data_IF_159948701124
#
_entry.id   IF_159948701124
#
_cell.length_a   1.000
_cell.length_b   1.000
_cell.length_c   1.000
_cell.angle_alpha   90.00
_cell.angle_beta   90.00
_cell.angle_gamma   90.00
#
_symmetry.space_group_name_H-M   'P 1'
#
loop_
_entity.id
_entity.type
_entity.pdbx_description
1 polymer ?
#
# COMPACT_ATOMS: atom_id res chain seq x y z
N UNK A 1 7.31 12.30 -9.99
CA UNK A 1 7.94 11.61 -8.44
C UNK A 1 9.11 12.52 -7.97
N UNK A 2 9.31 13.23 -6.75
CA UNK A 2 10.29 13.78 -6.11
C UNK A 2 10.59 12.88 -5.18
N UNK A 3 12.06 13.26 -4.83
CA UNK A 3 13.05 12.05 -4.46
C UNK A 3 13.87 12.85 -3.48
N UNK A 4 14.21 12.59 -2.31
CA UNK A 4 14.24 13.16 -0.95
C UNK A 4 15.42 11.96 -0.62
N UNK A 5 16.41 12.88 0.16
CA UNK A 5 17.97 12.18 0.46
C UNK A 5 17.53 12.77 2.46
N UNK A 6 17.69 11.53 3.20
CA UNK A 6 17.76 11.89 4.85
C UNK A 6 18.87 11.08 5.27
N UNK A 7 19.53 11.33 6.51
CA UNK A 7 20.56 10.96 7.38
C UNK A 7 19.92 9.55 7.85
N UNK A 8 18.85 9.88 8.14
CA UNK A 8 18.11 8.80 9.91
C UNK A 8 16.56 8.31 9.68
N UNK A 9 16.30 7.34 9.79
CA UNK A 9 14.96 7.10 9.83
C UNK A 9 14.16 8.16 10.60
N UNK A 10 14.42 8.66 11.97
CA UNK A 10 13.73 9.91 12.39
C UNK A 10 13.49 11.06 11.22
N UNK A 11 14.75 11.64 10.45
CA UNK A 11 13.98 12.55 9.45
C UNK A 11 13.26 11.55 8.37
N UNK A 12 12.90 10.71 8.16
CA UNK A 12 12.35 9.89 7.36
C UNK A 12 11.18 10.11 7.65
N UNK A 13 10.47 9.36 9.10
CA UNK A 13 9.31 9.52 9.36
C UNK A 13 8.87 10.89 9.56
N UNK A 14 10.09 12.12 9.59
CA UNK A 14 9.15 13.17 10.43
C UNK A 14 8.57 13.86 8.55
N UNK A 15 9.75 13.79 8.07
CA UNK A 15 9.16 14.05 6.36
C UNK A 15 8.32 13.26 5.79
N UNK A 16 8.33 12.09 6.03
CA UNK A 16 6.95 11.65 5.50
C UNK A 16 5.82 12.50 6.41
N UNK A 17 5.71 12.34 7.84
CA UNK A 17 4.45 12.97 8.18
C UNK A 17 4.37 14.38 7.56
N UNK A 18 5.28 15.22 7.22
CA UNK A 18 4.90 16.44 7.26
C UNK A 18 4.74 17.00 5.37
N UNK A 19 4.51 15.74 4.93
CA UNK A 19 4.30 15.38 3.35
C UNK A 19 2.66 14.83 3.30
N UNK A 20 2.06 14.18 4.61
CA UNK A 20 0.65 13.94 4.22
C UNK A 20 -0.24 15.15 4.82
N UNK A 21 -1.36 15.18 3.88
CA UNK A 21 -2.28 16.42 4.42
C UNK A 21 -2.74 16.18 5.44
N UNK A 22 -3.25 16.86 6.43
CA UNK A 22 -4.51 17.17 7.71
C UNK A 22 -5.24 16.48 6.67
N UNK A 23 -5.95 15.23 7.99
CA UNK A 23 -6.83 15.03 7.90
C UNK A 23 -7.12 13.56 6.82
N UNK A 24 -5.97 13.21 6.17
CA UNK A 24 -5.86 12.37 5.31
C UNK A 24 -6.36 10.95 5.53
N UNK A 25 -7.07 10.37 5.27
CA UNK A 25 -6.93 8.90 5.13
C UNK A 25 -5.87 7.89 4.64
N UNK A 26 -4.59 7.61 5.79
CA UNK A 26 -3.50 6.91 5.45
C UNK A 26 -3.72 5.79 5.44
N UNK A 27 -2.92 4.67 4.16
CA UNK A 27 -2.75 3.21 4.19
C UNK A 27 -1.51 3.07 4.82
N UNK A 28 -0.96 2.02 5.29
CA UNK A 28 0.63 1.68 5.70
C UNK A 28 0.48 -0.17 5.16
N UNK A 29 1.24 0.41 4.65
CA UNK A 29 1.56 -0.81 3.82
C UNK A 29 2.52 -1.97 4.49
N UNK A 30 2.29 -3.11 4.82
CA UNK A 30 3.58 -3.76 5.51
C UNK A 30 4.79 -3.73 5.51
N UNK A 31 5.67 -3.34 6.47
CA UNK A 31 6.82 -2.78 6.28
C UNK A 31 7.75 -2.74 7.25
N UNK A 32 9.05 -3.40 7.11
CA UNK A 32 9.55 -3.64 8.64
C UNK A 32 9.99 -2.05 8.95
N UNK A 33 10.35 -1.69 7.85
CA UNK A 33 11.28 -0.14 8.01
C UNK A 33 10.19 0.64 8.42
N UNK A 34 8.82 0.54 8.44
CA UNK A 34 7.93 1.60 8.84
C UNK A 34 8.34 1.32 10.09
N UNK A 35 7.94 0.12 10.41
CA UNK A 35 8.20 -0.15 11.91
C UNK A 35 8.85 -0.03 12.90
N UNK A 36 10.68 -0.18 12.42
CA UNK A 36 11.91 0.41 12.94
C UNK A 36 11.67 1.61 13.20
N UNK A 37 11.44 2.87 12.32
CA UNK A 37 11.39 4.19 11.99
C UNK A 37 10.33 4.77 12.84
N UNK A 38 9.24 3.84 13.28
CA UNK A 38 8.21 4.01 14.32
C UNK A 38 6.97 4.92 13.58
N UNK A 39 7.23 5.06 12.45
CA UNK A 39 6.54 5.91 11.15
C UNK A 39 4.68 5.20 11.88
N UNK A 40 4.48 3.85 11.67
CA UNK A 40 2.95 3.12 11.48
C UNK A 40 2.71 3.17 13.00
N UNK A 41 3.65 3.30 14.00
CA UNK A 41 2.88 3.79 15.24
C UNK A 41 2.27 5.08 15.19
N UNK A 42 3.33 6.32 15.04
CA UNK A 42 2.86 7.63 14.44
C UNK A 42 1.90 7.71 13.76
N UNK A 43 1.41 7.04 12.97
CA UNK A 43 -0.05 7.03 11.89
C UNK A 43 -1.19 6.52 12.82
N UNK A 44 -0.55 5.60 13.41
CA UNK A 44 -1.94 4.96 13.69
C UNK A 44 -2.45 5.70 15.40
N UNK A 45 -1.41 6.56 15.88
CA UNK A 45 -1.66 6.90 17.17
C UNK A 45 -2.38 8.50 17.14
N UNK A 46 -1.66 9.15 15.86
CA UNK A 46 -2.30 10.35 15.02
C UNK A 46 -3.68 10.81 15.21
N UNK A 47 -3.99 11.72 16.03
CA UNK A 47 -4.91 12.64 16.21
C UNK A 47 -5.24 13.77 14.77
N UNK A 48 -4.26 14.57 13.86
CA UNK A 48 -4.12 14.73 12.74
C UNK A 48 -4.65 13.81 10.96
N UNK A 49 -4.13 12.34 11.33
CA UNK A 49 -4.17 11.82 9.90
C UNK A 49 -5.42 10.39 10.47
N UNK A 50 -6.29 9.75 9.53
CA UNK A 50 -7.05 8.50 9.70
C UNK A 50 -6.38 7.31 9.24
N UNK A 51 -5.74 6.53 10.28
CA UNK A 51 -5.45 5.47 10.10
C UNK A 51 -6.42 4.35 9.53
N UNK A 52 -5.79 4.37 7.93
CA UNK A 52 -7.24 3.32 7.49
C UNK A 52 -7.15 1.75 8.17
N UNK A 53 -5.82 1.68 8.03
CA UNK A 53 -5.32 0.37 8.92
C UNK A 53 -6.11 -0.22 10.40
N UNK A 54 -5.92 0.97 10.99
CA UNK A 54 -6.57 1.42 12.60
C UNK A 54 -8.11 1.13 12.31
N UNK A 55 -8.57 1.59 11.55
CA UNK A 55 -10.16 1.36 11.19
C UNK A 55 -10.60 0.17 10.38
N UNK A 56 -9.81 -0.44 9.27
CA UNK A 56 -10.21 -2.04 9.08
C UNK A 56 -10.19 -2.89 10.12
N UNK A 57 -9.04 -2.69 11.23
CA UNK A 57 -9.04 -3.69 12.22
C UNK A 57 -10.53 -3.79 13.06
N UNK A 58 -10.82 -2.39 13.58
CA UNK A 58 -11.93 -2.44 14.27
C UNK A 58 -13.72 -2.95 13.45
N UNK A 59 -13.48 -3.11 12.06
CA UNK A 59 -14.58 -3.35 11.73
C UNK A 59 -15.22 -4.52 11.82
N UNK A 60 -16.19 -5.13 11.63
CA UNK A 60 -16.73 -6.98 11.53
C UNK A 60 -16.82 -6.92 9.81
N UNK A 61 -15.84 -8.32 9.81
CA UNK A 61 -16.09 -8.62 8.11
C UNK A 61 -17.53 -9.65 8.11
N UNK A 62 -17.90 -9.60 8.62
CA UNK A 62 -19.29 -10.29 8.39
C UNK A 62 -19.97 -9.57 7.72
N UNK A 63 -19.87 -8.08 8.43
CA UNK A 63 -21.31 -7.51 8.49
C UNK A 63 -20.99 -6.42 7.71
N UNK A 64 -19.57 -5.86 7.39
CA UNK A 64 -19.26 -4.82 7.06
C UNK A 64 -18.16 -4.18 5.90
N UNK A 65 -17.98 -5.73 5.13
CA UNK A 65 -17.25 -6.38 4.02
C UNK A 65 -17.10 -5.51 2.86
N UNK A 66 -18.51 -4.34 2.56
CA UNK A 66 -18.35 -3.72 1.43
C UNK A 66 -17.73 -2.60 1.64
N UNK A 67 -17.77 -1.88 3.08
CA UNK A 67 -17.38 -0.94 3.38
C UNK A 67 -16.10 -0.86 3.71
N UNK A 68 -15.27 -2.19 4.33
CA UNK A 68 -14.08 -2.32 4.31
C UNK A 68 -13.21 -2.60 3.13
N UNK A 69 -14.02 -3.12 1.69
CA UNK A 69 -13.73 -2.80 0.41
C UNK A 69 -13.38 -1.76 0.01
N UNK A 70 -14.12 -0.93 0.18
CA UNK A 70 -13.88 0.70 0.13
C UNK A 70 -13.60 1.40 0.47
N UNK A 71 -12.97 0.88 1.65
CA UNK A 71 -12.27 1.85 2.26
C UNK A 71 -10.68 1.76 2.05
N UNK A 72 -10.63 0.41 2.29
CA UNK A 72 -9.01 -0.58 1.48
C UNK A 72 -8.38 0.21 -0.06
N UNK A 73 -9.68 0.08 -0.95
CA UNK A 73 -9.04 0.34 -2.11
C UNK A 73 -9.15 2.11 -2.43
N UNK A 74 -9.15 2.44 -1.21
CA UNK A 74 -9.25 4.27 -1.83
C UNK A 74 -8.79 5.31 -0.45
N UNK A 75 -7.63 4.78 0.18
CA UNK A 75 -7.07 5.70 0.86
C UNK A 75 -6.37 7.08 -0.29
N UNK A 76 -6.49 8.13 0.57
CA UNK A 76 -5.69 9.60 0.33
C UNK A 76 -4.25 9.05 -0.41
N UNK A 77 -3.44 8.63 0.83
CA UNK A 77 -2.21 8.16 0.76
C UNK A 77 -1.56 6.89 1.37
N UNK A 78 -0.74 6.35 0.32
CA UNK A 78 -0.64 4.98 0.92
C UNK A 78 1.22 5.15 1.29
N UNK A 79 1.30 4.73 2.49
CA UNK A 79 3.04 4.94 3.20
C UNK A 79 3.16 3.32 3.01
N UNK A 80 4.69 3.20 2.36
CA UNK A 80 5.16 1.87 2.17
C UNK A 80 6.79 2.11 2.08
N UNK A 81 7.58 0.86 2.48
CA UNK A 81 8.64 0.56 1.83
C UNK A 81 8.76 -0.17 0.47
N UNK A 82 9.65 0.00 -0.03
CA UNK A 82 9.88 -1.18 -1.87
C UNK A 82 11.45 -1.85 -1.20
N UNK A 83 11.04 -2.94 -2.13
CA UNK A 83 12.41 -3.87 -2.36
C UNK A 83 13.66 -3.63 -2.55
N UNK A 84 13.82 -2.45 -3.62
CA UNK A 84 14.92 -1.72 -4.66
C UNK A 84 14.00 -0.47 -5.50
N UNK A 85 15.08 0.32 -5.56
CA UNK A 85 15.09 1.41 -7.23
C UNK A 85 15.87 1.13 -7.99
N UNK A 86 15.53 0.83 -9.17
CA UNK A 86 16.92 0.99 -10.67
C UNK A 86 17.51 2.40 -10.62
N UNK A 87 18.33 2.21 -11.30
CA UNK A 87 19.04 3.52 -11.25
C UNK A 87 18.03 4.69 -13.12
N UNK A 88 16.98 4.10 -13.15
CA UNK A 88 16.37 4.21 -14.24
C UNK A 88 15.17 4.56 -13.61
N UNK A 89 14.88 4.61 -12.18
CA UNK A 89 14.31 5.26 -11.38
C UNK A 89 12.77 3.67 -11.61
N UNK A 90 12.74 2.83 -11.33
CA UNK A 90 11.65 2.02 -11.24
C UNK A 90 11.73 1.73 -9.75
N UNK A 91 10.07 1.62 -9.27
CA UNK A 91 10.35 0.71 -7.98
C UNK A 91 9.96 -0.96 -7.86
N UNK A 92 10.56 -1.83 -7.48
CA UNK A 92 10.18 -3.03 -7.35
C UNK A 92 9.65 -2.93 -5.71
N UNK A 93 8.62 -3.82 -5.90
CA UNK A 93 7.48 -4.29 -4.57
C UNK A 93 7.59 -5.95 -4.39
N UNK A 94 8.24 -6.63 -3.97
CA UNK A 94 8.04 -7.77 -3.36
C UNK A 94 7.00 -8.03 -2.51
N UNK A 95 6.14 -8.80 -2.90
CA UNK A 95 5.06 -9.07 -1.19
C UNK A 95 4.33 -10.36 -0.92
N UNK A 96 4.12 -10.80 -0.22
CA UNK A 96 3.47 -12.32 -0.11
C UNK A 96 2.22 -12.37 -1.20
N UNK A 97 1.77 -11.66 -1.85
CA UNK A 97 0.93 -11.05 -2.62
C UNK A 97 0.96 -11.20 -4.04
N UNK A 98 2.46 -11.00 -4.41
CA UNK A 98 2.97 -11.11 -5.59
C UNK A 98 4.75 -10.39 -5.66
N UNK A 99 5.39 -11.55 -5.93
CA UNK A 99 6.46 -11.13 -6.60
C UNK A 99 6.87 -12.42 -7.58
N UNK A 100 7.56 -11.62 -8.95
CA UNK A 100 7.60 -11.69 -10.52
C UNK A 100 6.41 -11.43 -11.05
N UNK A 101 5.96 -10.34 -11.80
CA UNK A 101 5.29 -9.60 -12.29
C UNK A 101 4.76 -10.77 -13.31
N UNK A 102 5.31 -11.77 -13.95
CA UNK A 102 4.71 -12.63 -14.96
C UNK A 102 3.87 -13.47 -14.21
N UNK A 103 4.69 -14.32 -12.95
CA UNK A 103 4.19 -15.28 -12.37
C UNK A 103 2.71 -14.82 -11.27
N UNK A 104 2.59 -13.18 -10.93
CA UNK A 104 1.86 -13.00 -10.23
C UNK A 104 0.43 -12.72 -10.98
N UNK A 105 0.93 -12.07 -11.99
CA UNK A 105 -0.70 -11.96 -13.52
C UNK A 105 -1.16 -13.59 -13.73
N UNK A 106 -0.05 -14.21 -13.92
CA UNK A 106 -0.40 -15.67 -14.23
C UNK A 106 -1.55 -16.06 -12.82
N UNK A 107 -0.69 -15.67 -11.45
CA UNK A 107 -1.66 -16.53 -10.49
C UNK A 107 -3.18 -15.73 -10.49
N UNK A 108 -2.95 -14.54 -10.57
CA UNK A 108 -4.20 -13.85 -10.57
C UNK A 108 -5.16 -14.69 -11.53
N UNK A 109 -4.84 -14.79 -12.95
CA UNK A 109 -5.53 -15.30 -14.43
C UNK A 109 -6.17 -16.58 -14.03
N UNK A 110 -5.05 -17.60 -13.78
CA UNK A 110 -5.13 -19.08 -13.56
C UNK A 110 -5.31 -19.65 -12.08
N UNK A 111 -5.01 -19.07 -11.42
CA UNK A 111 -5.50 -19.88 -9.84
C UNK A 111 -6.38 -18.77 -9.06
N UNK A 112 -6.35 -17.04 -8.88
CA UNK A 112 -7.19 -16.30 -8.16
C UNK A 112 -8.43 -16.55 -8.74
N UNK A 113 -8.44 -15.81 -9.83
CA UNK A 113 -9.86 -15.60 -10.73
C UNK A 113 -10.75 -16.82 -10.56
N UNK A 114 -10.48 -18.22 -10.92
CA UNK A 114 -11.40 -19.28 -11.01
C UNK A 114 -11.85 -19.47 -9.69
N UNK A 115 -11.06 -19.75 -8.54
CA UNK A 115 -11.49 -19.76 -7.23
C UNK A 115 -12.52 -18.62 -6.64
N UNK A 116 -12.27 -17.43 -6.93
CA UNK A 116 -13.32 -16.55 -6.71
C UNK A 116 -14.22 -16.46 -7.76
N UNK A 117 -14.17 -16.82 -9.16
CA UNK A 117 -15.26 -17.12 -9.85
C UNK A 117 -16.03 -17.91 -9.33
N UNK A 118 -15.71 -18.74 -9.09
CA UNK A 118 -16.57 -20.59 -8.22
C UNK A 118 -16.85 -19.85 -6.79
N UNK A 119 -16.64 -19.40 -6.00
CA UNK A 119 -17.35 -18.41 -4.94
C UNK A 119 -18.04 -17.33 -5.17
N UNK A 120 -18.41 -16.73 -5.95
CA UNK A 120 -18.69 -15.57 -6.73
C UNK A 120 -19.95 -15.91 -7.54
N UNK A 121 -20.14 -17.28 -8.07
CA UNK A 121 -21.02 -18.12 -8.72
C UNK A 121 -22.11 -18.51 -7.16
N UNK A 122 -21.62 -19.59 -7.16
CA UNK A 122 -22.09 -19.93 -5.23
C UNK A 122 -22.49 -18.91 -4.25
N UNK A 123 -21.74 -17.91 -4.11
CA UNK A 123 -21.91 -16.62 -3.42
C UNK A 123 -23.48 -15.60 -3.69
N UNK A 124 -23.73 -15.19 -4.92
CA UNK A 124 -23.80 -14.11 -5.58
C UNK A 124 -24.37 -14.65 -6.99
N UNK A 125 -24.68 -15.98 -7.17
CA UNK A 125 -24.90 -16.28 -8.52
C UNK A 125 -24.64 -15.66 -9.49
N UNK A 126 -23.69 -14.86 -9.76
CA UNK A 126 -23.12 -14.28 -10.86
C UNK A 126 -21.14 -14.68 -10.92
N UNK A 127 -20.75 -14.61 -11.97
CA UNK A 127 -19.63 -15.39 -12.28
C UNK A 127 -18.84 -13.89 -11.78
N UNK A 128 -17.52 -13.83 -11.04
CA UNK A 128 -16.67 -12.91 -11.71
C UNK A 128 -15.50 -12.75 -12.82
N UNK A 129 -15.02 -11.28 -13.26
CA UNK A 129 -14.26 -11.36 -14.10
C UNK A 129 -12.90 -10.67 -13.57
N UNK A 130 -12.19 -10.10 -14.16
CA UNK A 130 -11.10 -8.93 -14.09
C UNK A 130 -11.63 -8.03 -14.61
N UNK A 131 -11.62 -7.11 -13.79
CA UNK A 131 -12.62 -5.97 -14.60
C UNK A 131 -11.22 -4.75 -14.66
N UNK A 132 -10.46 -4.68 -13.82
CA UNK A 132 -9.29 -3.80 -13.28
C UNK A 132 -7.94 -4.67 -13.46
N UNK A 133 -6.81 -4.32 -14.21
CA UNK A 133 -5.34 -4.51 -13.35
C UNK A 133 -4.53 -3.25 -13.28
N UNK A 134 -4.45 -3.07 -12.46
CA UNK A 134 -3.37 -1.97 -12.25
C UNK A 134 -2.10 -1.61 -11.87
N UNK A 135 -1.04 -1.12 -12.96
CA UNK A 135 0.28 -0.91 -13.05
C UNK A 135 0.48 0.33 -13.30
N UNK A 136 1.38 0.26 -12.40
CA UNK A 136 1.98 2.03 -12.32
C UNK A 136 3.22 2.16 -13.49
N UNK A 137 3.38 2.99 -14.79
CA UNK A 137 4.16 2.97 -15.49
C UNK A 137 5.12 4.62 -15.20
N UNK A 138 4.21 5.59 -15.18
CA UNK A 138 4.92 6.81 -15.21
C UNK A 138 3.42 8.08 -14.00
N UNK A 139 3.69 8.59 -13.37
CA UNK A 139 2.54 9.82 -12.44
C UNK A 139 2.94 11.09 -13.18
N UNK A 140 2.21 11.23 -13.89
CA UNK A 140 1.90 12.52 -14.74
C UNK A 140 1.84 14.24 -13.87
N UNK A 141 0.92 13.16 -12.91
CA UNK A 141 0.84 14.58 -11.47
C UNK A 141 2.15 15.34 -10.87
N UNK A 142 2.53 16.42 -10.89
CA UNK A 142 3.74 16.68 -9.65
C UNK A 142 3.38 15.97 -8.40
N UNK A 143 4.00 16.26 -7.24
CA UNK A 143 4.28 15.99 -5.64
C UNK A 143 3.39 14.68 -5.09
N UNK A 144 2.78 13.67 -6.39
CA UNK A 144 2.01 12.58 -6.13
C UNK A 144 2.61 11.30 -5.53
N UNK A 145 4.15 11.20 -6.06
CA UNK A 145 4.83 10.38 -5.30
C UNK A 145 6.12 10.52 -4.76
N UNK A 146 6.43 10.21 -3.70
CA UNK A 146 7.87 10.90 -2.93
C UNK A 146 8.41 9.35 -2.55
N UNK A 147 9.98 9.49 -2.71
CA UNK A 147 10.71 9.02 -2.58
C UNK A 147 11.88 9.14 -1.79
N UNK A 148 11.65 8.54 -0.28
CA UNK A 148 12.47 8.95 0.56
C UNK A 148 13.85 7.89 0.93
N UNK A 149 14.78 8.04 0.45
CA UNK A 149 16.16 7.52 0.75
C UNK A 149 16.77 7.80 1.68
N UNK A 150 16.90 6.72 2.72
CA UNK A 150 17.56 6.76 3.79
C UNK A 150 19.15 6.11 4.27
N UNK A 151 19.93 7.20 4.25
CA UNK A 151 21.53 6.74 4.65
C UNK A 151 21.38 5.69 5.81
N UNK A 152 21.04 5.93 6.82
CA UNK A 152 20.87 5.22 7.86
C UNK A 152 20.55 3.51 7.39
N UNK A 153 21.37 2.54 8.02
CA UNK A 153 20.96 0.77 7.81
C UNK A 153 19.55 0.80 8.48
N UNK A 154 18.28 0.79 7.97
CA UNK A 154 17.22 -0.06 7.90
C UNK A 154 16.52 -1.10 7.86
N UNK A 155 15.84 -1.62 8.16
CA UNK A 155 15.41 -3.31 7.92
C UNK A 155 16.11 -4.31 8.21
N UNK A 156 16.61 -5.53 7.30
CA UNK A 156 17.95 -6.31 7.78
C UNK A 156 18.89 -6.09 6.61
#
# INVERSE_FOLDING_TARGET
MTAHIVESGADASRLALGLIPDGAEVFTATSQTLAEIGLTAEIDASTRLRSVRSVLKQMDMATQWHEMRVLGARPDVIVGSVHAITEQGEVVVASASGSQLDEAMRRIREYALPLEDERAQLAYGQGSFIGKELIFYREYMPDRVHVILVKEKLGF
#
